data_IF_626006619338
#
_entry.id   IF_626006619338
#
_cell.length_a   1.000
_cell.length_b   1.000
_cell.length_c   1.000
_cell.angle_alpha   90.00
_cell.angle_beta   90.00
_cell.angle_gamma   90.00
#
_symmetry.space_group_name_H-M   'P 1'
#
loop_
_entity.id
_entity.type
_entity.pdbx_description
1 polymer ?
#
# COMPACT_ATOMS: atom_id res chain seq x y z
N UNK A 1 4.97 13.45 2.75
CA UNK A 1 4.25 13.40 1.76
C UNK A 1 3.01 12.18 2.03
N UNK A 2 1.66 12.36 2.23
CA UNK A 2 0.47 11.75 2.53
C UNK A 2 -1.03 12.10 1.63
N UNK A 3 -0.99 11.11 1.13
CA UNK A 3 -2.01 11.04 -0.08
C UNK A 3 -3.04 9.56 0.22
N UNK A 4 -4.12 9.88 -0.25
CA UNK A 4 -5.37 8.80 0.40
C UNK A 4 -5.32 8.19 -1.37
N UNK A 5 -5.55 7.36 -1.69
CA UNK A 5 -5.57 6.40 -2.66
C UNK A 5 -7.43 5.78 -2.42
N UNK A 6 -7.34 4.82 -1.58
CA UNK A 6 -8.38 4.66 -1.45
C UNK A 6 -9.03 4.69 -0.21
N UNK A 7 -10.45 4.54 0.12
CA UNK A 7 -11.43 5.00 1.61
C UNK A 7 -12.82 4.57 1.37
N UNK A 8 -12.88 3.08 2.23
CA UNK A 8 -14.59 3.16 2.51
C UNK A 8 -14.41 2.35 3.78
N UNK A 9 -15.83 1.70 3.91
CA UNK A 9 -15.93 1.19 5.65
C UNK A 9 -15.37 0.56 6.47
N UNK A 10 -14.41 -0.29 5.18
CA UNK A 10 -13.76 -1.72 6.06
C UNK A 10 -12.04 -0.94 5.72
N UNK A 11 -11.74 -0.61 4.72
CA UNK A 11 -10.27 -0.61 4.07
C UNK A 11 -9.76 0.83 3.89
N UNK A 12 -8.85 1.77 4.05
CA UNK A 12 -8.14 2.92 3.51
C UNK A 12 -6.42 2.85 3.29
N UNK A 13 -6.33 2.90 1.98
CA UNK A 13 -4.92 2.95 1.49
C UNK A 13 -4.49 4.19 1.46
N UNK A 14 -3.02 4.37 1.59
CA UNK A 14 -2.65 5.85 1.57
C UNK A 14 -1.11 5.63 0.66
N UNK A 15 -0.94 6.25 0.41
CA UNK A 15 0.77 6.61 0.06
C UNK A 15 1.34 7.54 0.69
N UNK A 16 2.43 7.37 1.34
CA UNK A 16 3.21 7.94 2.20
C UNK A 16 4.42 7.81 1.96
N UNK A 17 5.20 9.33 2.03
CA UNK A 17 6.60 9.70 2.08
C UNK A 17 7.08 9.91 3.28
N UNK A 18 7.62 9.10 3.90
CA UNK A 18 8.23 9.78 5.37
C UNK A 18 9.44 9.98 5.33
N UNK A 19 10.01 10.80 6.91
CA UNK A 19 11.48 11.40 6.73
C UNK A 19 12.61 10.81 6.59
N UNK A 20 12.78 9.57 5.82
CA UNK A 20 13.46 8.58 5.43
C UNK A 20 13.73 8.81 4.25
N UNK A 21 12.82 9.55 2.93
CA UNK A 21 12.83 9.64 1.43
C UNK A 21 11.95 8.62 1.17
N UNK A 22 11.45 7.29 1.81
CA UNK A 22 10.82 5.86 1.25
C UNK A 22 9.23 5.99 1.15
N UNK A 23 9.38 6.07 -0.07
CA UNK A 23 7.96 5.69 -0.73
C UNK A 23 7.30 4.27 0.38
N UNK A 24 6.18 4.68 0.81
CA UNK A 24 5.13 3.20 1.35
C UNK A 24 3.92 3.18 1.08
N UNK A 25 3.30 2.16 1.01
CA UNK A 25 1.80 1.98 0.65
C UNK A 25 1.32 1.44 2.20
N UNK A 26 -0.04 2.58 2.78
CA UNK A 26 -0.39 2.72 4.03
C UNK A 26 -1.49 1.60 4.09
N UNK A 27 -1.95 0.87 4.90
CA UNK A 27 -2.94 0.31 5.00
C UNK A 27 -3.64 0.27 6.58
N UNK A 28 -4.53 0.82 6.21
CA UNK A 28 -5.64 1.21 7.82
C UNK A 28 -7.09 -0.24 7.57
N UNK A 29 -7.11 -1.14 7.71
CA UNK A 29 -8.11 -1.19 8.45
C UNK A 29 -9.12 -0.91 9.41
N UNK A 30 -10.39 -0.44 9.03
CA UNK A 30 -11.45 -0.35 9.84
C UNK A 30 -12.33 -0.77 10.41
N UNK A 31 -11.99 -2.31 10.51
CA UNK A 31 -13.09 -3.25 11.21
C UNK A 31 -12.12 -4.33 10.98
N UNK A 32 -11.49 -4.53 11.87
CA UNK A 32 -10.33 -6.17 11.53
C UNK A 32 -11.58 -7.43 11.58
N UNK A 33 -12.49 -7.35 11.59
CA UNK A 33 -13.26 -8.81 11.69
C UNK A 33 -13.91 -8.93 10.37
N UNK A 34 -14.07 -7.54 9.73
CA UNK A 34 -14.14 -8.07 8.02
C UNK A 34 -13.23 -7.58 7.24
N UNK A 35 -11.90 -7.47 7.80
CA UNK A 35 -10.18 -7.03 6.89
C UNK A 35 -9.59 -6.94 7.99
N UNK A 36 -8.81 -8.20 8.18
CA UNK A 36 -7.79 -8.50 9.00
C UNK A 36 -6.33 -8.80 7.96
N UNK A 37 -5.89 -7.53 8.61
CA UNK A 37 -4.92 -7.08 7.84
C UNK A 37 -3.51 -8.18 7.97
N UNK A 38 -3.77 -9.08 9.40
CA UNK A 38 -2.47 -9.76 9.93
C UNK A 38 -2.10 -11.16 9.20
N UNK A 39 -3.06 -11.26 8.19
CA UNK A 39 -3.09 -12.97 7.90
C UNK A 39 -1.85 -12.58 6.53
N UNK A 40 -1.26 -13.43 6.60
CA UNK A 40 0.36 -13.93 5.58
C UNK A 40 -0.41 -14.00 4.10
N UNK A 41 -1.48 -14.17 3.65
CA UNK A 41 -1.82 -14.62 2.49
C UNK A 41 -3.24 -13.65 2.14
N UNK A 42 -3.81 -12.56 2.77
CA UNK A 42 -4.53 -12.21 2.65
C UNK A 42 -4.11 -10.60 2.14
N UNK A 43 -2.87 -9.97 2.16
CA UNK A 43 -2.58 -8.82 1.95
C UNK A 43 -1.46 -8.53 1.02
N UNK A 44 -1.46 -8.91 -0.65
CA UNK A 44 -0.54 -8.87 -1.36
C UNK A 44 -0.28 -7.54 -2.09
N UNK A 45 1.16 -6.69 -2.03
CA UNK A 45 1.18 -5.82 -3.00
C UNK A 45 2.05 -6.37 -4.28
N UNK A 46 2.13 -5.60 -5.08
CA UNK A 46 2.84 -5.77 -6.29
C UNK A 46 3.39 -4.49 -7.22
N UNK A 47 4.55 -3.99 -7.40
CA UNK A 47 5.14 -2.78 -8.15
C UNK A 47 5.80 -2.84 -9.38
N UNK A 48 5.55 -2.70 -10.17
CA UNK A 48 5.67 -2.80 -12.11
C UNK A 48 5.81 -4.70 -11.94
N UNK A 49 4.88 -5.10 -11.39
CA UNK A 49 4.73 -6.54 -11.88
C UNK A 49 5.53 -7.52 -10.63
N UNK A 50 6.25 -7.08 -9.73
CA UNK A 50 7.41 -7.58 -8.75
C UNK A 50 6.82 -7.24 -7.06
N UNK A 51 6.21 -8.45 -6.72
CA UNK A 51 6.12 -8.79 -5.40
C UNK A 51 7.04 -7.21 -4.33
N UNK A 52 5.77 -7.08 -3.61
CA UNK A 52 6.58 -5.93 -2.56
C UNK A 52 6.64 -6.87 -1.05
N UNK A 53 7.56 -6.79 0.07
CA UNK A 53 7.51 -7.32 0.86
C UNK A 53 6.11 -6.42 1.91
N UNK A 54 5.21 -6.66 2.25
CA UNK A 54 4.44 -6.40 3.67
C UNK A 54 4.74 -6.73 4.63
N UNK A 55 5.10 -5.51 5.98
CA UNK A 55 5.14 -5.82 7.61
C UNK A 55 3.84 -5.06 7.93
N UNK A 56 3.34 -6.56 8.22
CA UNK A 56 2.10 -6.17 9.24
C UNK A 56 2.98 -5.79 10.38
N UNK A 57 2.09 -4.89 11.02
CA UNK A 57 1.95 -4.35 12.38
C UNK A 57 1.13 -4.68 13.58
N UNK A 58 -0.04 -5.32 12.88
CA UNK A 58 -1.23 -5.89 13.48
C UNK A 58 -2.32 -6.11 12.73
N UNK A 59 -3.61 -6.36 13.23
CA UNK A 59 -4.56 -6.73 12.09
C UNK A 59 -5.37 -5.57 11.65
N UNK A 60 -4.57 -4.41 12.10
CA UNK A 60 -5.84 -3.29 11.61
C UNK A 60 -5.16 -2.22 10.80
N UNK A 61 -3.51 -2.98 10.80
CA UNK A 61 -2.77 -1.73 9.90
C UNK A 61 -1.46 -2.76 9.50
N UNK A 62 -0.89 -2.64 7.90
CA UNK A 62 -0.02 -2.75 7.19
C UNK A 62 0.77 -2.31 6.59
N UNK A 63 2.23 -2.50 6.49
CA UNK A 63 2.40 -1.29 5.16
C UNK A 63 3.20 -2.24 4.75
N UNK A 64 3.94 -1.86 3.03
CA UNK A 64 4.29 -1.74 2.06
C UNK A 64 5.12 -0.94 1.65
N UNK A 65 6.84 -1.46 2.11
CA UNK A 65 8.18 -0.33 1.37
C UNK A 65 8.00 -0.65 -0.14
N UNK A 66 7.95 0.59 -1.00
CA UNK A 66 7.71 0.84 -2.53
C UNK A 66 9.21 0.96 -2.76
N UNK A 67 9.96 1.87 -2.07
CA UNK A 67 11.59 1.95 -2.32
C UNK A 67 11.80 3.40 -1.82
N UNK A 68 12.91 4.20 -2.55
CA UNK A 68 13.35 5.61 -2.32
C UNK A 68 12.64 6.42 -3.47
N UNK A 69 11.48 7.31 -2.63
CA UNK A 69 11.09 8.30 -3.59
C UNK A 69 11.71 8.82 -4.59
N UNK A 70 12.99 9.29 -4.11
CA UNK A 70 13.95 9.88 -5.45
C UNK A 70 14.15 9.42 -6.68
N UNK A 71 14.42 8.00 -6.53
CA UNK A 71 13.85 6.64 -7.68
C UNK A 71 12.75 7.05 -8.42
N UNK A 72 11.37 6.94 -8.01
CA UNK A 72 10.45 6.73 -8.29
C UNK A 72 9.49 8.21 -8.90
N UNK A 73 9.81 9.34 -8.41
CA UNK A 73 9.68 10.72 -9.04
C UNK A 73 10.00 11.18 -10.71
N UNK A 74 11.13 10.39 -10.44
CA UNK A 74 11.20 10.51 -12.64
C UNK A 74 10.73 9.72 -13.16
N UNK A 75 10.27 8.42 -12.46
CA UNK A 75 10.03 6.55 -13.41
C UNK A 75 8.57 7.00 -13.09
N UNK A 76 7.99 6.46 -14.24
CA UNK A 76 6.39 5.67 -13.95
C UNK A 76 6.46 4.01 -13.41
N UNK A 77 5.51 4.23 -12.69
CA UNK A 77 5.10 3.13 -11.59
C UNK A 77 3.47 2.37 -11.49
N UNK A 78 3.78 1.09 -11.85
CA UNK A 78 2.45 1.08 -10.93
C UNK A 78 2.42 0.17 -10.14
N UNK A 79 1.19 0.50 -8.80
CA UNK A 79 1.23 -0.40 -7.80
C UNK A 79 -0.22 -1.03 -7.77
N UNK A 80 -0.18 -2.53 -7.57
CA UNK A 80 -1.44 -3.22 -7.20
C UNK A 80 -1.60 -3.78 -5.81
N UNK A 81 -2.42 -3.60 -5.07
CA UNK A 81 -3.12 -3.84 -4.19
C UNK A 81 -4.05 -5.14 -3.85
N UNK A 82 -3.99 -6.49 -3.39
CA UNK A 82 -5.01 -7.09 -2.99
C UNK A 82 -5.21 -7.29 -1.67
N UNK A 83 -6.24 -7.09 -1.05
CA UNK A 83 -6.59 -7.27 0.29
C UNK A 83 -7.74 -8.03 0.20
N UNK A 84 -8.09 -8.94 0.83
CA UNK A 84 -8.93 -9.71 1.19
C UNK A 84 -9.92 -9.99 -0.51
N UNK A 85 -11.47 -9.21 -0.27
CA UNK A 85 -12.23 -8.94 -2.10
C UNK A 85 -11.74 -7.51 -2.41
N UNK A 86 -10.77 -6.92 -1.76
CA UNK A 86 -10.85 -5.76 -2.28
C UNK A 86 -9.29 -5.86 -3.61
N UNK A 87 -9.52 -5.32 -4.85
CA UNK A 87 -8.55 -5.87 -5.73
C UNK A 87 -8.35 -4.31 -6.37
N UNK A 88 -7.12 -2.92 -5.98
CA UNK A 88 -7.14 -2.27 -7.24
C UNK A 88 -5.73 -1.60 -7.68
N UNK A 89 -5.37 -0.89 -8.29
CA UNK A 89 -3.99 -0.79 -8.99
C UNK A 89 -3.75 0.70 -9.36
N UNK A 90 -2.93 1.38 -9.20
CA UNK A 90 -3.09 2.87 -9.45
C UNK A 90 -1.52 2.74 -10.58
N UNK A 91 -1.57 3.71 -10.94
CA UNK A 91 -0.60 4.02 -11.99
C UNK A 91 0.18 5.44 -11.29
N UNK A 92 1.39 5.57 -11.05
CA UNK A 92 2.07 6.81 -10.66
C UNK A 92 2.74 7.10 -12.29
N UNK A 93 3.21 8.33 -11.90
CA UNK A 93 4.11 8.70 -13.33
C UNK A 93 4.62 10.54 -13.46
N UNK A 94 5.71 11.21 -13.73
CA UNK A 94 5.88 12.38 -13.58
C UNK A 94 5.07 13.08 -13.75
N UNK A 95 4.78 14.39 -13.06
CA UNK A 95 3.55 15.49 -13.64
C UNK A 95 4.74 16.46 -14.36
#
# INVERSE_FOLDING_TARGET
MHEQLHSDDNLSVFLTIEDDDILRLELVSQDADACDLSIDDEVVVFMNDAPVDVQVEDATHAVAELGPADELEDQSFSVVLRVHEFFEGWDFGPQ
#
